data_IF_404851531183
#
_entry.id   IF_404851531183
#
_cell.length_a   1.000
_cell.length_b   1.000
_cell.length_c   1.000
_cell.angle_alpha   90.00
_cell.angle_beta   90.00
_cell.angle_gamma   90.00
#
_symmetry.space_group_name_H-M   'P 1'
#
loop_
_entity.id
_entity.type
_entity.pdbx_description
1 polymer ?
#
# COMPACT_ATOMS: atom_id res chain seq x y z
N UNK A 1 7.09 -8.62 0.17
CA UNK A 1 5.96 -8.14 -1.09
C UNK A 1 4.90 -9.66 -0.78
N UNK A 2 4.21 -9.42 -0.07
CA UNK A 2 2.80 -10.17 0.45
C UNK A 2 1.68 -10.45 -0.66
N UNK A 3 1.52 -11.79 -0.81
CA UNK A 3 0.23 -12.05 -1.79
C UNK A 3 -0.80 -11.29 -1.74
N UNK A 4 -1.09 -10.10 -2.32
CA UNK A 4 -2.40 -9.64 -2.03
C UNK A 4 -3.18 -11.00 -3.11
N UNK A 5 -3.49 -11.95 -2.04
CA UNK A 5 -4.70 -12.93 -2.88
C UNK A 5 -5.93 -12.60 -2.87
N UNK A 6 -6.86 -12.65 -3.47
CA UNK A 6 -8.47 -12.37 -4.00
C UNK A 6 -8.92 -13.34 -2.28
N UNK A 7 -8.44 -13.93 -2.04
CA UNK A 7 -8.93 -14.54 -0.68
C UNK A 7 -8.31 -13.39 0.80
N UNK A 8 -8.07 -12.71 0.64
CA UNK A 8 -7.75 -12.26 1.37
C UNK A 8 -8.77 -10.88 1.30
N UNK A 9 -9.10 -10.40 0.38
CA UNK A 9 -10.01 -9.29 -0.05
C UNK A 9 -11.68 -10.27 0.37
N UNK A 10 -11.94 -11.48 0.02
CA UNK A 10 -13.27 -12.03 0.40
C UNK A 10 -13.42 -12.25 1.89
N UNK A 11 -12.15 -12.17 2.46
CA UNK A 11 -11.95 -12.26 4.18
C UNK A 11 -12.60 -11.11 5.10
N UNK A 12 -11.83 -9.97 4.15
CA UNK A 12 -11.86 -8.63 4.79
C UNK A 12 -13.57 -8.39 4.98
N UNK A 13 -13.81 -8.63 3.20
CA UNK A 13 -15.40 -8.39 3.20
C UNK A 13 -16.20 -8.79 3.74
N UNK A 14 -16.46 -10.36 4.28
CA UNK A 14 -17.09 -11.24 5.20
C UNK A 14 -16.66 -10.48 6.23
N UNK A 15 -15.59 -10.06 6.83
CA UNK A 15 -15.86 -9.53 8.62
C UNK A 15 -16.59 -8.68 8.26
N UNK A 16 -16.47 -7.49 7.50
CA UNK A 16 -17.56 -6.24 7.59
C UNK A 16 -18.52 -6.53 7.43
N UNK A 17 -18.90 -7.50 6.49
CA UNK A 17 -20.56 -7.46 6.43
C UNK A 17 -21.37 -8.17 8.10
N UNK A 18 -20.19 -9.41 8.73
CA UNK A 18 -20.18 -9.21 10.10
C UNK A 18 -20.86 -8.78 10.65
N UNK A 19 -19.91 -7.65 11.00
CA UNK A 19 -19.60 -6.65 11.97
C UNK A 19 -20.84 -5.42 11.94
N UNK A 20 -21.32 -5.35 9.96
CA UNK A 20 -22.16 -4.51 10.16
C UNK A 20 -23.64 -4.67 10.60
N UNK A 21 -23.77 -5.94 10.75
CA UNK A 21 -25.12 -6.25 11.27
C UNK A 21 -25.16 -5.43 12.93
N UNK A 22 -26.67 -5.50 13.06
CA UNK A 22 -27.19 -5.34 14.52
C UNK A 22 -26.79 -6.14 15.41
N UNK A 23 -26.91 -7.58 15.20
CA UNK A 23 -26.48 -8.51 16.27
C UNK A 23 -25.82 -8.46 16.88
N UNK A 24 -25.75 -8.66 18.76
CA UNK A 24 -24.38 -8.63 19.50
C UNK A 24 -23.73 -10.12 18.80
N UNK A 25 -22.58 -9.41 18.83
CA UNK A 25 -21.10 -11.02 18.28
C UNK A 25 -20.23 -10.50 18.97
N UNK A 26 -19.14 -11.80 19.16
CA UNK A 26 -17.96 -11.55 19.84
C UNK A 26 -17.31 -11.19 18.77
N UNK A 27 -16.74 -9.80 19.19
CA UNK A 27 -15.40 -9.03 18.60
C UNK A 27 -13.77 -9.79 18.26
N UNK A 28 -13.84 -10.85 17.89
CA UNK A 28 -12.97 -11.22 17.56
C UNK A 28 -12.77 -11.38 15.62
N UNK A 29 -11.37 -10.95 15.86
CA UNK A 29 -11.34 -11.79 13.93
C UNK A 29 -10.93 -13.08 14.09
N UNK A 30 -10.84 -13.79 12.63
CA UNK A 30 -10.27 -14.89 12.16
C UNK A 30 -8.46 -14.65 13.21
N UNK A 31 -7.48 -15.90 13.53
CA UNK A 31 -6.42 -15.77 13.87
C UNK A 31 -5.48 -14.70 13.67
N UNK A 32 -5.25 -14.88 11.92
CA UNK A 32 -3.85 -14.24 11.46
C UNK A 32 -4.58 -12.62 11.13
N UNK A 33 -5.84 -12.55 11.03
CA UNK A 33 -6.50 -11.01 10.95
C UNK A 33 -6.28 -10.23 12.33
N UNK A 34 -6.55 -11.23 13.61
CA UNK A 34 -6.49 -10.68 14.59
C UNK A 34 -4.96 -10.71 15.37
N UNK A 35 -3.99 -10.87 14.64
CA UNK A 35 -2.86 -11.03 15.14
C UNK A 35 -2.10 -9.83 14.27
N UNK A 36 -2.79 -9.49 13.08
CA UNK A 36 -2.21 -8.40 12.49
C UNK A 36 -2.61 -7.02 12.81
N UNK A 37 -3.82 -7.10 13.47
CA UNK A 37 -5.10 -6.11 13.69
C UNK A 37 -3.88 -6.02 15.57
N UNK A 38 -3.75 -6.67 16.07
CA UNK A 38 -2.68 -6.04 17.22
C UNK A 38 -1.76 -5.88 17.15
N UNK A 39 -0.73 -6.08 16.18
CA UNK A 39 0.45 -5.45 16.02
C UNK A 39 0.13 -4.36 15.52
N UNK A 40 -0.41 -4.42 14.27
CA UNK A 40 -0.42 -2.70 13.64
C UNK A 40 -1.09 -1.81 14.95
N UNK A 41 -1.89 -2.62 15.65
CA UNK A 41 -2.63 -1.41 16.57
C UNK A 41 -1.67 -0.87 18.06
N UNK A 42 -0.79 -2.00 17.99
CA UNK A 42 0.16 -1.98 19.39
C UNK A 42 0.60 -1.00 20.22
N UNK A 43 1.78 -0.25 19.28
CA UNK A 43 2.07 1.23 19.81
C UNK A 43 1.06 2.00 19.93
N UNK A 44 0.08 2.36 19.25
CA UNK A 44 -0.67 3.44 19.50
C UNK A 44 -1.48 3.14 20.37
N UNK A 45 -1.79 1.81 20.96
CA UNK A 45 -2.93 1.24 21.80
C UNK A 45 -1.74 1.13 23.40
N UNK A 46 -1.01 1.00 23.65
CA UNK A 46 -0.37 0.96 24.75
C UNK A 46 0.01 2.58 25.31
N UNK A 47 0.17 3.00 24.08
CA UNK A 47 0.59 4.78 24.76
C UNK A 47 -0.60 5.25 24.62
N UNK A 48 -1.72 4.99 24.07
CA UNK A 48 -3.19 5.42 24.51
C UNK A 48 -3.53 5.34 26.24
N UNK A 49 -3.85 3.90 26.48
CA UNK A 49 -3.25 3.25 27.73
C UNK A 49 -2.88 3.80 28.43
N UNK A 50 -1.24 3.93 28.41
CA UNK A 50 -0.46 4.22 29.07
C UNK A 50 -1.18 6.19 29.83
N UNK A 51 -1.90 6.87 28.92
CA UNK A 51 -1.57 8.42 28.87
C UNK A 51 -3.17 8.60 30.10
N UNK A 52 -3.93 7.57 29.48
CA UNK A 52 -5.59 7.50 29.82
C UNK A 52 -5.48 6.91 31.63
N UNK A 53 -4.44 5.93 31.31
CA UNK A 53 -4.35 5.18 32.87
C UNK A 53 -3.15 6.56 33.85
N UNK A 54 -2.83 7.14 33.53
CA UNK A 54 -1.95 8.57 34.13
C UNK A 54 -3.11 9.35 34.58
N UNK A 55 -4.09 9.59 33.62
CA UNK A 55 -5.21 10.70 34.21
C UNK A 55 -6.50 10.16 35.18
N UNK A 56 -6.33 8.52 35.23
CA UNK A 56 -7.01 7.60 35.71
C UNK A 56 -6.30 7.61 37.31
N UNK A 57 -5.22 7.42 37.38
CA UNK A 57 -4.19 7.47 38.65
C UNK A 57 -4.23 9.03 39.27
N UNK A 58 -3.98 10.18 38.87
CA UNK A 58 -4.35 11.13 39.35
C UNK A 58 -5.74 11.98 39.77
N UNK A 59 -6.91 11.93 38.89
CA UNK A 59 -8.38 11.35 39.45
C UNK A 59 -8.74 10.78 40.40
N UNK A 60 -7.80 9.34 41.01
CA UNK A 60 -8.00 8.95 42.03
C UNK A 60 -7.44 9.73 42.87
N UNK A 61 -5.77 9.87 43.26
CA UNK A 61 -5.96 11.04 44.25
C UNK A 61 -6.40 12.19 44.18
N UNK A 62 -6.79 12.28 43.25
CA UNK A 62 -7.60 13.42 43.80
C UNK A 62 -8.62 14.07 44.88
N UNK A 63 -9.28 12.23 44.81
CA UNK A 63 -10.22 12.72 46.21
C UNK A 63 -9.62 12.44 47.49
N UNK A 64 -7.93 12.56 47.85
CA UNK A 64 -7.55 12.69 49.01
C UNK A 64 -7.66 14.13 49.37
N UNK A 65 -8.30 15.27 48.68
CA UNK A 65 -8.55 16.33 48.80
C UNK A 65 -10.18 16.78 49.16
N UNK A 66 -10.75 15.61 49.07
CA UNK A 66 -12.19 15.46 49.73
C UNK A 66 -11.90 14.52 51.34
N UNK A 67 -10.97 13.89 51.25
CA UNK A 67 -10.33 12.78 52.56
C UNK A 67 -10.17 14.01 53.71
N UNK A 68 -9.13 14.64 52.84
CA UNK A 68 -8.69 16.10 53.78
C UNK A 68 -9.62 17.12 54.72
N UNK A 69 -11.00 17.28 54.31
CA UNK A 69 -12.16 18.09 54.53
C UNK A 69 -13.22 17.03 55.87
N UNK A 70 -12.60 15.76 55.29
CA UNK A 70 -12.96 14.91 56.19
C UNK A 70 -12.78 14.68 57.84
N UNK A 71 -12.14 13.67 58.44
CA UNK A 71 -11.49 13.55 59.86
C UNK A 71 -10.43 13.17 59.32
N UNK A 72 -9.57 13.35 60.46
CA UNK A 72 -8.05 13.65 60.99
C UNK A 72 -7.80 11.94 60.58
N UNK A 73 -8.19 11.37 61.09
CA UNK A 73 -7.79 9.94 61.04
C UNK A 73 -8.75 9.44 59.96
N UNK A 74 -9.53 9.24 59.12
CA UNK A 74 -9.78 8.94 57.71
C UNK A 74 -8.73 9.60 56.96
N UNK A 75 -8.43 10.66 56.64
CA UNK A 75 -7.24 11.27 55.59
C UNK A 75 -6.00 10.40 56.21
N UNK A 76 -5.62 10.04 57.06
CA UNK A 76 -4.41 8.98 57.64
C UNK A 76 -4.17 7.94 57.27
N UNK A 77 -5.65 7.14 57.03
CA UNK A 77 -5.75 6.00 56.33
C UNK A 77 -5.82 6.21 55.04
N UNK A 78 -6.62 6.87 54.32
CA UNK A 78 -6.98 7.16 52.58
C UNK A 78 -5.38 7.62 52.02
N UNK A 79 -4.38 8.67 53.02
CA UNK A 79 -3.25 8.42 52.27
C UNK A 79 -1.91 7.82 52.36
N UNK A 80 -2.54 6.65 53.65
CA UNK A 80 -1.42 5.39 53.26
C UNK A 80 -2.02 4.45 52.40
N UNK A 81 -2.99 4.72 52.39
CA UNK A 81 -3.91 3.44 51.36
C UNK A 81 -3.95 3.45 49.76
N UNK A 82 -3.81 5.09 49.34
CA UNK A 82 -4.09 5.46 47.84
C UNK A 82 -2.07 5.80 47.54
N UNK A 83 -1.96 7.11 48.50
CA UNK A 83 -0.55 7.50 47.72
C UNK A 83 0.41 6.29 48.11
N UNK A 84 0.28 5.58 49.10
CA UNK A 84 1.49 4.71 49.18
C UNK A 84 1.16 2.92 49.28
N UNK A 85 0.09 2.88 48.78
CA UNK A 85 -0.04 1.15 48.20
C UNK A 85 -0.20 1.02 46.82
N UNK A 86 -1.83 2.02 46.31
CA UNK A 86 -2.58 1.79 45.77
C UNK A 86 -1.31 2.39 44.74
N UNK A 87 -1.27 3.59 44.78
CA UNK A 87 -0.94 4.47 43.45
C UNK A 87 0.59 3.80 43.02
N UNK A 88 1.37 3.45 44.00
CA UNK A 88 3.01 3.01 43.19
C UNK A 88 2.33 1.70 42.36
N UNK A 89 1.49 0.62 42.91
CA UNK A 89 1.20 -0.18 42.31
C UNK A 89 0.40 0.16 40.75
N UNK A 90 -0.05 1.22 41.20
CA UNK A 90 -1.28 1.32 39.87
C UNK A 90 0.22 2.00 38.53
N UNK A 91 1.24 2.80 39.32
CA UNK A 91 2.12 3.16 38.13
C UNK A 91 2.97 2.33 37.77
N UNK A 92 3.32 1.42 38.39
CA UNK A 92 4.08 0.15 38.10
C UNK A 92 3.65 -0.30 36.90
N UNK A 93 2.00 -0.84 37.08
CA UNK A 93 1.29 -1.46 36.27
C UNK A 93 1.45 -0.66 34.75
N UNK A 94 0.76 0.57 34.75
CA UNK A 94 0.60 1.19 33.60
C UNK A 94 1.80 2.10 33.27
N UNK A 95 3.15 1.64 33.71
CA UNK A 95 4.44 1.49 33.32
C UNK A 95 4.71 0.70 31.95
N UNK A 96 4.11 -0.71 32.62
CA UNK A 96 4.55 -1.94 32.10
C UNK A 96 3.95 -1.90 30.78
N UNK A 97 2.75 -1.55 30.54
CA UNK A 97 2.07 -0.82 29.02
C UNK A 97 3.11 -0.14 28.21
N UNK A 98 4.04 0.46 28.35
CA UNK A 98 4.64 1.04 27.61
C UNK A 98 6.16 0.34 26.88
N UNK A 99 6.25 -0.99 27.47
CA UNK A 99 6.64 -2.11 27.15
C UNK A 99 5.99 -3.14 26.35
N UNK A 100 5.12 -3.05 25.58
CA UNK A 100 4.36 -3.37 24.35
C UNK A 100 3.85 -4.69 25.01
N UNK A 101 3.37 -4.98 26.09
CA UNK A 101 3.43 -6.34 26.16
C UNK A 101 2.05 -7.01 25.47
N UNK A 102 2.33 -8.78 25.60
CA UNK A 102 0.99 -9.12 24.65
C UNK A 102 -0.37 -8.43 25.06
N UNK A 103 -1.44 -8.96 24.09
CA UNK A 103 -2.83 -7.96 24.45
C UNK A 103 -3.07 -8.73 25.97
N UNK A 104 -3.06 -9.72 26.47
CA UNK A 104 -4.17 -10.65 27.57
C UNK A 104 -3.58 -9.59 28.19
N UNK A 105 -1.90 -9.33 28.80
CA UNK A 105 -1.18 -9.11 29.88
C UNK A 105 -1.72 -7.54 29.99
N UNK A 106 -0.72 -6.57 29.23
CA UNK A 106 -1.47 -5.35 29.27
C UNK A 106 -3.18 -4.88 29.09
N UNK A 107 -4.13 -5.60 28.69
CA UNK A 107 -5.79 -5.22 28.89
C UNK A 107 -6.08 -5.75 30.84
N UNK A 108 -5.58 -6.91 30.99
CA UNK A 108 -5.94 -7.35 32.19
C UNK A 108 -4.50 -6.19 33.23
N UNK A 109 -3.48 -6.52 33.24
CA UNK A 109 -3.40 -5.64 34.16
C UNK A 109 -3.60 -4.03 34.60
N UNK A 110 -4.32 -3.13 33.40
CA UNK A 110 -4.72 -2.25 33.79
C UNK A 110 -6.42 -2.54 34.37
N UNK A 111 -7.19 -3.59 33.99
CA UNK A 111 -8.42 -3.97 34.60
C UNK A 111 -8.50 -4.16 36.09
N UNK A 112 -7.11 -4.57 36.16
CA UNK A 112 -6.72 -5.46 37.75
C UNK A 112 -6.69 -3.29 38.49
N UNK A 113 -5.46 -3.24 37.65
CA UNK A 113 -5.14 -1.40 38.14
C UNK A 113 -6.78 -0.84 38.55
N UNK A 114 -7.60 -1.18 37.71
CA UNK A 114 -8.44 0.01 37.78
C UNK A 114 -9.50 -0.94 39.27
N UNK A 115 -10.14 -1.73 39.06
CA UNK A 115 -10.80 -2.74 40.18
C UNK A 115 -9.84 -2.80 41.35
N UNK A 116 -8.39 -2.59 41.68
CA UNK A 116 -7.69 -1.99 42.69
C UNK A 116 -8.12 -0.79 43.54
N UNK A 117 -8.14 0.49 42.56
CA UNK A 117 -8.34 1.57 42.80
C UNK A 117 -9.86 1.85 43.12
N UNK A 118 -10.74 1.41 42.55
CA UNK A 118 -12.06 1.12 42.74
C UNK A 118 -12.70 0.43 44.06
N UNK A 119 -12.01 -0.61 44.73
CA UNK A 119 -11.99 -1.41 45.40
C UNK A 119 -11.55 -0.37 46.49
N UNK A 120 -10.10 -0.25 46.58
CA UNK A 120 -10.08 0.56 47.72
C UNK A 120 -10.77 1.72 48.21
N UNK A 121 -11.73 2.27 46.91
CA UNK A 121 -12.37 3.40 47.41
C UNK A 121 -13.71 2.96 48.14
N UNK A 122 -14.34 1.90 47.50
CA UNK A 122 -15.38 1.30 47.96
C UNK A 122 -14.73 1.30 50.18
N UNK A 123 -13.44 0.00 50.31
CA UNK A 123 -13.18 0.39 51.47
C UNK A 123 -12.99 1.68 52.33
N UNK A 124 -12.58 2.87 51.47
CA UNK A 124 -12.49 3.94 52.70
C UNK A 124 -13.82 4.77 52.98
N UNK A 125 -14.95 3.99 51.98
CA UNK A 125 -15.51 4.98 52.13
C UNK A 125 -16.74 4.08 52.86
N UNK A 126 -16.30 2.89 53.47
CA UNK A 126 -17.34 1.62 54.33
C UNK A 126 -17.06 2.76 55.90
N UNK A 127 -18.38 2.70 56.20
CA UNK A 127 -19.03 2.82 58.21
C UNK A 127 -17.98 4.62 58.39
N UNK A 128 -18.47 5.70 57.25
CA UNK A 128 -18.40 6.99 57.52
C UNK A 128 -19.16 7.27 57.90
N UNK A 129 -20.45 8.14 57.14
CA UNK A 129 -21.80 8.49 57.97
C UNK A 129 -22.68 8.55 56.72
N UNK A 130 -23.56 8.17 56.91
CA UNK A 130 -24.54 8.35 56.21
C UNK A 130 -24.64 9.22 54.59
N UNK A 131 -24.51 10.45 54.89
CA UNK A 131 -23.63 11.09 53.63
C UNK A 131 -22.50 10.83 52.77
N UNK A 132 -21.86 10.26 53.54
CA UNK A 132 -20.54 9.62 52.50
C UNK A 132 -20.76 8.34 51.83
N UNK A 133 -21.76 7.68 52.66
CA UNK A 133 -22.15 6.47 52.11
C UNK A 133 -23.22 6.41 50.70
N UNK A 134 -23.77 7.85 50.96
CA UNK A 134 -24.46 7.75 49.30
C UNK A 134 -23.99 8.34 48.45
N UNK A 135 -22.25 9.19 48.86
CA UNK A 135 -22.00 9.08 47.53
C UNK A 135 -20.74 8.21 46.98
N UNK A 136 -20.77 6.82 47.72
CA UNK A 136 -20.08 6.09 47.49
C UNK A 136 -20.34 5.39 45.72
N UNK A 137 -21.93 5.59 45.99
CA UNK A 137 -22.66 5.18 44.43
C UNK A 137 -22.26 6.19 43.32
N UNK A 138 -21.15 7.25 43.25
CA UNK A 138 -20.81 7.73 42.76
C UNK A 138 -19.48 7.86 42.22
N UNK A 139 -19.08 7.23 43.15
CA UNK A 139 -17.50 6.73 42.69
C UNK A 139 -17.30 5.54 42.21
N UNK A 140 -18.27 4.61 41.98
CA UNK A 140 -18.19 3.08 41.75
C UNK A 140 -19.08 3.58 40.10
N UNK A 141 -19.93 4.53 39.89
CA UNK A 141 -20.36 5.06 38.67
C UNK A 141 -19.18 5.54 38.17
N UNK A 142 -18.18 6.86 38.61
CA UNK A 142 -16.79 7.39 38.08
C UNK A 142 -16.00 5.92 37.72
N UNK A 143 -15.50 5.31 38.12
CA UNK A 143 -14.70 4.06 37.75
C UNK A 143 -15.69 3.17 36.85
N UNK A 144 -16.39 3.02 36.91
CA UNK A 144 -17.19 2.06 35.73
C UNK A 144 -17.04 2.88 34.42
N UNK A 145 -17.45 4.35 34.49
CA UNK A 145 -18.05 5.09 33.48
C UNK A 145 -16.22 5.44 32.75
N UNK A 146 -15.43 5.37 33.60
CA UNK A 146 -13.79 5.73 33.21
C UNK A 146 -13.28 4.66 32.38
N UNK A 147 -13.42 3.54 32.89
CA UNK A 147 -13.14 2.24 32.47
C UNK A 147 -13.80 2.18 30.92
N UNK A 148 -15.12 2.19 30.88
CA UNK A 148 -15.61 1.64 29.55
C UNK A 148 -15.79 3.01 28.72
N UNK A 149 -15.73 3.95 28.89
CA UNK A 149 -15.91 5.63 27.91
C UNK A 149 -14.45 5.54 27.45
N UNK A 150 -13.96 6.27 28.61
CA UNK A 150 -12.28 6.79 28.39
C UNK A 150 -11.48 5.93 27.98
N UNK A 151 -11.38 4.79 28.82
CA UNK A 151 -9.83 3.94 28.51
C UNK A 151 -10.67 2.75 27.43
N UNK A 152 -11.65 2.95 27.24
CA UNK A 152 -12.17 1.74 26.23
C UNK A 152 -11.15 0.34 26.35
N UNK A 153 -11.30 -0.24 27.41
CA UNK A 153 -10.92 -1.58 27.07
C UNK A 153 -11.63 -1.93 26.51
N UNK A 154 -11.05 -2.87 25.73
CA UNK A 154 -11.59 -4.37 25.17
C UNK A 154 -12.77 -5.03 25.86
N UNK A 155 -14.15 -5.12 25.07
CA UNK A 155 -15.07 -5.79 25.53
C UNK A 155 -14.96 -7.03 26.71
N UNK A 156 -14.19 -7.93 26.68
CA UNK A 156 -14.22 -9.08 27.76
C UNK A 156 -13.63 -7.99 29.37
N UNK A 157 -12.75 -7.64 29.26
CA UNK A 157 -11.95 -6.93 30.32
C UNK A 157 -12.99 -5.66 30.67
N UNK A 158 -13.21 -4.77 29.91
CA UNK A 158 -14.15 -4.34 30.29
C UNK A 158 -15.84 -4.53 31.16
N UNK A 159 -16.12 -5.43 30.68
CA UNK A 159 -17.15 -6.89 31.22
C UNK A 159 -17.10 -7.14 32.68
N UNK A 160 -15.46 -8.00 32.44
CA UNK A 160 -15.00 -8.10 33.40
C UNK A 160 -14.48 -7.45 35.11
N UNK A 161 -14.15 -5.85 34.42
CA UNK A 161 -13.76 -5.08 35.36
C UNK A 161 -15.17 -4.73 36.00
N UNK A 162 -16.60 -4.18 35.43
CA UNK A 162 -17.58 -3.77 35.47
C UNK A 162 -18.14 -4.61 35.99
N UNK A 163 -18.42 -6.24 36.30
CA UNK A 163 -19.35 -7.21 37.29
C UNK A 163 -18.26 -6.75 38.26
N UNK A 164 -16.84 -7.23 38.44
CA UNK A 164 -16.36 -6.44 39.50
C UNK A 164 -16.73 -5.31 40.65
N UNK A 165 -16.77 -4.35 39.81
CA UNK A 165 -17.21 -3.48 40.66
C UNK A 165 -18.48 -3.26 41.26
N UNK A 166 -19.56 -4.10 39.92
CA UNK A 166 -21.21 -4.32 40.68
C UNK A 166 -21.02 -5.33 41.83
N UNK A 167 -20.12 -6.15 41.66
CA UNK A 167 -20.14 -7.15 42.84
C UNK A 167 -19.74 -6.33 44.28
N UNK A 168 -18.88 -5.83 44.18
CA UNK A 168 -18.60 -4.75 45.36
C UNK A 168 -19.14 -3.84 46.04
N UNK A 169 -19.66 -3.44 44.83
CA UNK A 169 -21.15 -2.46 45.21
C UNK A 169 -22.14 -2.91 46.16
N UNK A 170 -22.46 -4.29 45.46
CA UNK A 170 -23.69 -4.87 46.16
C UNK A 170 -23.01 -5.19 47.60
N UNK A 171 -21.93 -6.09 47.62
CA UNK A 171 -20.82 -5.94 48.81
C UNK A 171 -20.93 -5.01 49.74
N UNK A 172 -20.81 -3.57 49.51
CA UNK A 172 -21.15 -2.74 50.31
C UNK A 172 -21.91 -2.36 50.57
N UNK A 173 -23.12 -2.16 49.52
CA UNK A 173 -24.50 -2.22 50.44
C UNK A 173 -25.31 -2.61 51.06
N UNK A 174 -24.89 -4.02 51.44
CA UNK A 174 -25.50 -4.87 51.97
C UNK A 174 -25.14 -5.04 53.52
N UNK A 175 -23.61 -4.68 53.64
CA UNK A 175 -23.21 -4.48 54.75
C UNK A 175 -23.51 -3.20 55.53
N UNK A 176 -23.25 -2.05 54.38
CA UNK A 176 -23.39 -0.85 55.19
C UNK A 176 -24.54 -0.77 55.94
N UNK A 177 -24.81 0.04 57.26
CA UNK A 177 -25.87 0.36 58.13
C UNK A 177 -26.12 1.83 58.29
N UNK A 178 -25.89 2.51 57.30
CA UNK A 178 -25.72 3.91 57.57
C UNK A 178 -26.87 4.52 56.68
N UNK A 179 -26.87 3.45 55.43
CA UNK A 179 -27.73 4.01 53.85
C UNK A 179 -29.41 3.03 54.72
N UNK A 180 -30.57 3.87 54.48
CA UNK A 180 -31.86 3.53 54.20
C UNK A 180 -32.37 2.23 53.35
N UNK A 181 -33.22 1.75 53.37
CA UNK A 181 -33.29 0.80 52.36
C UNK A 181 -33.89 1.24 51.30
N UNK A 182 -34.18 2.27 51.03
CA UNK A 182 -34.84 3.66 49.87
C UNK A 182 -33.45 3.46 48.93
N UNK A 183 -32.54 4.20 49.61
CA UNK A 183 -31.07 4.91 49.37
C UNK A 183 -30.19 3.50 48.77
N UNK A 184 -30.37 2.50 49.04
CA UNK A 184 -29.47 1.64 48.90
C UNK A 184 -30.39 0.68 47.62
N UNK A 185 -31.52 0.62 47.30
CA UNK A 185 -32.43 0.81 46.43
C UNK A 185 -32.54 1.18 44.48
N UNK A 186 -31.92 2.66 45.00
CA UNK A 186 -32.11 3.73 44.39
C UNK A 186 -30.52 4.09 43.67
N UNK A 187 -29.16 4.15 44.64
CA UNK A 187 -28.50 3.91 43.96
C UNK A 187 -28.09 2.47 43.17
N UNK A 188 -28.35 1.70 43.86
CA UNK A 188 -27.72 -0.30 43.00
C UNK A 188 -29.30 0.71 41.71
N UNK A 189 -29.88 0.68 41.41
CA UNK A 189 -30.83 1.22 39.89
C UNK A 189 -30.03 1.91 39.40
N UNK A 190 -29.62 3.38 39.69
CA UNK A 190 -28.42 3.90 39.30
C UNK A 190 -27.43 3.27 38.56
N UNK A 191 -26.52 2.86 38.82
CA UNK A 191 -25.43 2.20 38.77
C UNK A 191 -25.44 0.94 37.84
N UNK A 192 -26.96 0.41 38.11
CA UNK A 192 -27.25 -0.89 37.26
C UNK A 192 -27.23 -0.18 35.69
N UNK A 193 -28.60 1.02 35.79
CA UNK A 193 -28.61 1.98 34.56
C UNK A 193 -27.52 2.77 33.96
N UNK A 194 -26.23 3.09 34.72
CA UNK A 194 -25.06 3.89 34.22
C UNK A 194 -24.60 2.41 33.55
N UNK A 195 -23.94 1.71 34.14
CA UNK A 195 -23.49 0.24 33.68
C UNK A 195 -23.42 -0.22 32.85
N UNK A 196 -25.27 -0.49 32.16
CA UNK A 196 -25.82 -0.94 31.23
C UNK A 196 -25.37 -0.13 30.20
N UNK A 197 -25.74 1.22 29.85
CA UNK A 197 -25.53 2.57 29.29
C UNK A 197 -23.80 2.00 29.09
N UNK A 198 -22.86 2.26 29.40
CA UNK A 198 -21.63 2.27 29.64
C UNK A 198 -21.08 1.11 28.58
N UNK A 199 -21.64 0.16 29.13
CA UNK A 199 -21.16 -1.27 28.35
C UNK A 199 -21.65 -1.23 27.03
N UNK A 200 -22.97 -0.35 26.34
CA UNK A 200 -23.02 -1.03 25.28
C UNK A 200 -22.15 0.40 24.66
N UNK A 201 -22.16 1.14 25.16
CA UNK A 201 -21.59 2.23 24.96
C UNK A 201 -19.61 2.07 24.20
N UNK A 202 -19.47 1.09 25.37
CA UNK A 202 -17.90 0.50 25.52
C UNK A 202 -17.89 -0.14 24.10
N UNK A 203 -19.31 -1.07 24.13
CA UNK A 203 -19.10 -2.48 23.01
C UNK A 203 -19.19 -1.73 21.31
N UNK A 204 -20.12 -1.01 21.40
CA UNK A 204 -20.12 0.06 19.98
C UNK A 204 -18.92 0.67 20.02
N UNK A 205 -18.17 1.30 20.55
CA UNK A 205 -16.90 2.14 20.28
C UNK A 205 -15.60 1.08 20.02
N UNK A 206 -15.66 -0.61 20.57
CA UNK A 206 -14.59 -1.69 20.21
C UNK A 206 -15.08 -1.95 19.21
N UNK A 207 -16.76 -1.90 18.25
CA UNK A 207 -17.07 -2.67 17.38
C UNK A 207 -16.59 -1.60 16.47
N UNK A 208 -16.95 -0.26 16.37
CA UNK A 208 -16.48 0.87 15.59
C UNK A 208 -14.94 0.94 15.00
N UNK A 209 -13.95 0.34 16.35
CA UNK A 209 -12.49 0.80 15.81
C UNK A 209 -12.18 -0.46 14.76
N UNK A 210 -12.62 -1.72 15.31
CA UNK A 210 -12.53 -2.93 14.23
C UNK A 210 -13.11 -3.14 12.80
N UNK A 211 -14.49 -2.11 12.77
CA UNK A 211 -14.52 -1.97 11.54
C UNK A 211 -13.95 -0.92 11.02
N UNK A 212 -13.47 -0.04 11.48
CA UNK A 212 -12.50 1.62 10.89
C UNK A 212 -11.18 0.75 10.44
N UNK A 213 -10.75 -0.55 10.70
CA UNK A 213 -9.35 -0.84 10.42
C UNK A 213 -9.75 -1.94 9.38
N UNK A 214 -10.88 -2.71 9.30
CA UNK A 214 -11.33 -3.63 7.70
C UNK A 214 -11.59 -2.31 6.61
N UNK A 215 -12.40 -1.51 7.21
CA UNK A 215 -12.59 -0.37 5.91
C UNK A 215 -11.42 0.75 5.38
N UNK A 216 -10.09 0.52 6.33
CA UNK A 216 -8.65 0.79 6.18
C UNK A 216 -7.98 0.08 4.99
N UNK A 217 -8.02 -1.36 5.38
CA UNK A 217 -7.58 -2.77 5.22
C UNK A 217 -8.10 -2.73 3.81
N UNK A 218 -9.44 -2.70 3.63
CA UNK A 218 -10.09 -2.81 2.17
C UNK A 218 -9.34 -1.61 1.03
N UNK A 219 -9.34 -0.47 1.51
CA UNK A 219 -9.11 0.28 0.73
C UNK A 219 -7.17 0.34 0.26
N UNK A 220 -6.72 -0.37 1.54
CA UNK A 220 -5.74 -0.35 0.88
C UNK A 220 -5.43 -1.17 -0.10
N UNK A 221 -6.26 -2.59 0.03
CA UNK A 221 -5.65 -3.46 -1.04
C UNK A 221 -7.10 -3.30 -2.15
N UNK A 222 -8.01 -2.20 -2.76
CA UNK A 222 -8.50 -1.90 -3.94
C UNK A 222 -7.63 -0.83 -4.25
N UNK A 223 -6.67 -0.16 -3.55
CA UNK A 223 -5.57 0.90 -4.51
C UNK A 223 -4.71 0.08 -4.72
N UNK A 224 -4.42 -1.16 -4.27
CA UNK A 224 -3.16 -2.13 -4.75
C UNK A 224 -3.34 -2.34 -6.22
N UNK A 225 -4.73 -3.08 -6.23
CA UNK A 225 -5.66 -3.36 -7.32
C UNK A 225 -5.65 -2.86 -8.57
N UNK A 226 -5.77 -1.58 -8.01
CA UNK A 226 -5.99 -0.23 -9.09
C UNK A 226 -4.84 0.05 -9.20
N UNK A 227 -3.84 0.37 -8.74
CA UNK A 227 -2.40 0.03 -9.55
C UNK A 227 -1.88 -0.89 -10.18
N UNK A 228 -1.88 -1.79 -10.16
CA UNK A 228 -2.06 -3.38 -11.02
C UNK A 228 -2.66 -3.28 -12.00
N UNK A 229 -3.63 -2.89 -12.43
CA UNK A 229 -4.52 -2.57 -13.76
C UNK A 229 -4.22 -1.74 -14.32
N UNK A 230 -3.95 -0.23 -13.74
CA UNK A 230 -3.61 0.42 -14.03
C UNK A 230 -1.78 0.05 -14.97
N UNK A 231 -1.18 0.03 -14.60
CA UNK A 231 0.21 -0.34 -14.40
C UNK A 231 0.04 -1.68 -15.98
N UNK A 232 -1.09 -2.99 -15.66
CA UNK A 232 -1.15 -3.39 -17.40
C UNK A 232 -1.93 -2.96 -18.23
N UNK A 233 -3.04 -2.09 -18.18
CA UNK A 233 -3.35 -1.03 -18.91
C UNK A 233 -2.23 -0.27 -20.10
N UNK A 234 -1.11 0.59 -19.11
CA UNK A 234 -0.03 1.25 -19.63
C UNK A 234 0.93 0.30 -20.23
N UNK A 235 1.23 -0.85 -20.03
CA UNK A 235 1.89 -2.07 -20.42
C UNK A 235 1.20 -2.14 -22.01
N UNK A 236 -0.02 -2.68 -21.70
CA UNK A 236 -0.96 -3.19 -23.44
C UNK A 236 -0.93 -1.66 -24.36
N UNK A 237 -0.75 -0.49 -23.76
CA UNK A 237 -0.80 0.73 -24.65
C UNK A 237 0.47 1.16 -24.86
N UNK A 238 1.88 0.58 -24.68
CA UNK A 238 2.98 0.45 -24.93
C UNK A 238 3.28 -0.43 -26.03
N UNK A 239 2.56 -1.68 -26.63
CA UNK A 239 3.06 -2.53 -27.29
C UNK A 239 2.14 -2.01 -29.28
N UNK A 240 2.86 -2.34 -29.95
CA UNK A 240 1.77 -2.37 -31.23
C UNK A 240 1.07 -3.46 -31.02
N UNK A 241 -0.15 -3.91 -31.30
CA UNK A 241 -0.73 -4.71 -31.42
C UNK A 241 -0.56 -5.25 -32.48
N UNK A 242 -0.18 -5.34 -33.83
CA UNK A 242 0.57 -6.42 -34.84
C UNK A 242 1.36 -6.98 -34.41
N UNK A 243 2.78 -6.22 -34.46
CA UNK A 243 4.05 -6.90 -34.16
C UNK A 243 4.55 -7.12 -33.00
N UNK A 244 3.85 -6.67 -31.95
CA UNK A 244 4.50 -7.39 -30.51
C UNK A 244 5.63 -6.49 -30.09
N UNK A 245 5.65 -5.16 -31.02
CA UNK A 245 6.99 -4.70 -30.66
C UNK A 245 6.46 -3.54 -29.83
N UNK A 246 7.53 -2.32 -29.31
CA UNK A 246 6.98 -1.37 -28.60
C UNK A 246 6.11 -0.27 -29.87
N UNK A 247 5.29 0.40 -29.42
CA UNK A 247 4.48 1.51 -30.55
C UNK A 247 5.04 2.99 -30.54
N UNK A 248 4.45 3.55 -31.37
CA UNK A 248 5.63 4.96 -31.43
C UNK A 248 5.59 5.92 -29.98
N UNK A 249 4.24 5.76 -29.21
CA UNK A 249 4.51 6.63 -28.00
C UNK A 249 5.58 6.08 -26.99
N UNK A 250 5.24 4.69 -26.83
CA UNK A 250 6.30 4.05 -26.05
C UNK A 250 8.07 4.54 -26.52
N UNK A 251 8.25 4.30 -27.68
CA UNK A 251 9.62 4.80 -28.60
C UNK A 251 10.11 6.72 -28.40
N UNK A 252 8.80 7.52 -28.64
CA UNK A 252 9.16 8.81 -27.74
C UNK A 252 9.50 8.66 -26.41
N UNK A 253 8.76 8.17 -25.06
CA UNK A 253 9.82 7.88 -24.00
C UNK A 253 10.85 7.53 -23.96
N UNK A 254 11.14 6.61 -24.55
CA UNK A 254 12.21 5.86 -24.28
C UNK A 254 13.90 6.22 -25.17
N UNK A 255 13.24 7.06 -26.12
CA UNK A 255 14.25 7.66 -26.62
C UNK A 255 14.80 9.04 -26.05
N UNK A 256 13.47 9.85 -25.48
CA UNK A 256 13.62 11.16 -24.29
C UNK A 256 14.93 10.32 -23.24
N UNK A 257 14.36 9.19 -23.26
CA UNK A 257 15.06 9.06 -21.42
C UNK A 257 17.07 8.50 -22.13
N UNK A 258 17.04 7.80 -22.96
CA UNK A 258 18.44 7.56 -23.48
C UNK A 258 19.02 8.62 -24.05
N UNK A 259 18.69 9.96 -25.32
CA UNK A 259 19.37 10.80 -25.06
C UNK A 259 19.60 11.67 -23.64
N UNK A 260 19.06 12.22 -22.69
CA UNK A 260 19.13 12.31 -21.49
C UNK A 260 20.57 11.52 -21.07
N UNK A 261 20.23 9.89 -20.77
CA UNK A 261 21.20 9.33 -20.45
C UNK A 261 22.83 9.40 -21.17
N UNK A 262 22.44 9.49 -22.31
CA UNK A 262 23.45 9.67 -23.11
C UNK A 262 24.79 10.99 -23.29
N UNK A 263 23.35 11.93 -22.97
CA UNK A 263 23.90 13.13 -22.26
C UNK A 263 25.19 13.51 -21.09
N UNK A 264 24.50 12.77 -20.03
CA UNK A 264 24.93 12.37 -19.12
C UNK A 264 26.08 12.04 -18.89
N UNK A 265 26.35 11.26 -19.62
CA UNK A 265 27.46 9.83 -19.86
C UNK A 265 28.34 10.04 -20.81
N UNK A 266 28.19 11.07 -21.75
CA UNK A 266 28.93 11.17 -22.45
C UNK A 266 28.91 10.31 -23.78
N UNK A 267 28.06 9.29 -23.98
CA UNK A 267 28.19 7.79 -24.77
C UNK A 267 27.60 7.92 -25.95
N UNK A 268 27.88 6.92 -27.09
CA UNK A 268 26.86 6.90 -28.32
C UNK A 268 25.60 7.04 -28.53
N UNK A 269 24.26 7.26 -28.56
CA UNK A 269 23.30 7.08 -29.29
C UNK A 269 23.01 6.48 -30.53
N UNK A 270 22.80 5.44 -31.09
CA UNK A 270 22.63 5.74 -32.86
C UNK A 270 21.07 5.08 -32.67
N UNK A 271 20.34 5.75 -33.93
CA UNK A 271 19.04 5.63 -34.42
C UNK A 271 19.27 4.84 -35.54
N UNK A 272 18.46 3.45 -36.17
CA UNK A 272 18.22 2.90 -37.30
C UNK A 272 16.57 3.27 -37.52
N UNK A 273 16.17 3.64 -38.92
CA UNK A 273 15.21 3.57 -39.52
C UNK A 273 15.19 2.63 -40.45
N UNK A 274 13.88 1.73 -40.00
CA UNK A 274 13.69 0.91 -41.52
C UNK A 274 12.69 0.96 -41.67
N UNK A 275 12.17 0.63 -43.05
CA UNK A 275 11.57 0.69 -44.52
C UNK A 275 11.57 -0.97 -45.36
N UNK A 276 10.13 -1.27 -45.09
CA UNK A 276 9.74 -2.28 -45.91
C UNK A 276 9.32 -2.15 -47.43
N UNK A 277 11.02 -2.16 -48.44
CA UNK A 277 11.12 -2.16 -49.60
C UNK A 277 9.77 -2.56 -50.38
N UNK A 278 8.80 -1.51 -51.03
CA UNK A 278 7.53 -2.03 -52.29
C UNK A 278 6.72 -2.62 -51.46
N UNK A 279 6.18 -2.37 -49.63
CA UNK A 279 5.32 -3.39 -49.20
C UNK A 279 3.48 -2.82 -49.68
N UNK A 280 3.22 -1.45 -50.04
CA UNK A 280 2.51 -0.97 -50.92
C UNK A 280 1.90 -2.55 -52.17
N UNK A 281 2.89 -2.53 -53.03
CA UNK A 281 3.36 -3.92 -54.29
C UNK A 281 2.92 -5.58 -53.55
N UNK A 282 3.39 -5.39 -52.32
CA UNK A 282 3.09 -6.41 -51.32
C UNK A 282 1.78 -6.98 -51.57
N UNK A 283 1.20 -5.38 -50.55
CA UNK A 283 -0.56 -5.90 -50.03
C UNK A 283 -1.42 -5.91 -51.58
N UNK A 284 -0.65 -5.02 -52.12
CA UNK A 284 -1.62 -5.41 -53.85
C UNK A 284 -1.86 -6.44 -54.63
N UNK A 285 -0.93 -7.23 -54.19
CA UNK A 285 -0.80 -8.51 -54.70
C UNK A 285 -1.43 -9.50 -53.98
N UNK A 286 -1.00 -9.75 -52.96
CA UNK A 286 -0.86 -10.59 -52.08
C UNK A 286 -2.47 -10.13 -50.77
N UNK A 287 -2.53 -9.13 -51.15
CA UNK A 287 -3.51 -8.66 -49.84
C UNK A 287 -3.17 -8.16 -48.87
N UNK A 288 -4.00 -7.06 -47.84
CA UNK A 288 -3.60 -6.72 -46.77
C UNK A 288 -3.20 -7.64 -45.79
N UNK A 289 -4.01 -8.56 -45.59
CA UNK A 289 -3.93 -9.81 -44.28
C UNK A 289 -2.78 -10.48 -44.28
N UNK A 290 -1.93 -10.51 -45.56
CA UNK A 290 -0.74 -11.12 -45.84
C UNK A 290 0.60 -9.64 -46.00
N UNK A 291 0.27 -8.90 -45.84
CA UNK A 291 1.12 -7.46 -45.40
C UNK A 291 1.31 -7.77 -43.84
N UNK A 292 0.20 -7.85 -43.40
CA UNK A 292 0.13 -7.96 -41.80
C UNK A 292 1.25 -9.44 -41.23
N UNK A 293 0.89 -10.24 -41.73
CA UNK A 293 1.83 -11.06 -41.44
C UNK A 293 3.60 -11.13 -41.96
N UNK A 294 3.38 -10.70 -42.91
CA UNK A 294 5.24 -10.31 -43.09
C UNK A 294 5.65 -9.02 -42.41
N UNK A 295 5.00 -8.31 -41.68
CA UNK A 295 5.35 -7.12 -40.88
C UNK A 295 5.18 -7.98 -39.50
N UNK A 296 4.42 -8.70 -39.33
CA UNK A 296 4.75 -9.53 -37.75
C UNK A 296 6.02 -10.65 -37.73
N UNK A 297 6.37 -11.24 -39.01
CA UNK A 297 7.69 -11.68 -39.51
C UNK A 297 8.53 -10.92 -39.17
N UNK A 298 9.01 -9.83 -39.61
CA UNK A 298 9.87 -8.78 -39.86
C UNK A 298 10.04 -8.50 -38.13
N UNK A 299 8.90 -8.03 -37.62
CA UNK A 299 8.96 -7.47 -36.17
C UNK A 299 9.50 -8.74 -35.34
N UNK A 300 9.63 -9.68 -35.38
CA UNK A 300 10.32 -11.30 -34.63
C UNK A 300 11.52 -11.08 -35.45
N UNK A 301 12.44 -10.84 -36.72
CA UNK A 301 13.58 -10.96 -37.12
C UNK A 301 14.39 -9.26 -36.11
N UNK A 302 13.47 -9.00 -36.01
CA UNK A 302 14.05 -7.28 -35.19
C UNK A 302 14.53 -7.99 -34.26
N UNK A 303 13.69 -8.17 -32.90
CA UNK A 303 13.93 -9.22 -32.14
C UNK A 303 14.75 -9.71 -31.72
N UNK A 304 15.24 -11.10 -32.90
CA UNK A 304 16.51 -12.01 -33.11
C UNK A 304 17.37 -11.15 -33.49
N UNK A 305 17.66 -9.77 -33.76
CA UNK A 305 18.92 -9.37 -34.27
C UNK A 305 19.79 -7.96 -33.41
N UNK A 306 18.49 -8.30 -32.35
CA UNK A 306 18.87 -6.85 -31.24
C UNK A 306 19.42 -8.12 -30.04
N UNK A 307 20.15 -6.98 -28.99
CA UNK A 307 20.47 -7.49 -27.87
C UNK A 307 19.31 -7.17 -26.46
N UNK A 308 18.84 -8.22 -25.52
CA UNK A 308 17.31 -8.15 -25.28
C UNK A 308 17.52 -7.08 -23.89
N UNK A 309 18.50 -6.80 -23.48
CA UNK A 309 18.68 -5.86 -22.39
C UNK A 309 18.89 -4.06 -22.74
N UNK A 310 19.67 -4.16 -23.77
CA UNK A 310 20.30 -2.75 -24.51
C UNK A 310 19.85 -2.19 -25.74
N UNK A 311 19.36 -3.05 -26.30
CA UNK A 311 18.82 -2.28 -27.95
C UNK A 311 17.23 -2.27 -28.08
N UNK A 312 16.63 -1.37 -28.31
CA UNK A 312 15.05 -1.26 -28.06
C UNK A 312 14.75 -1.01 -30.03
N UNK A 313 13.70 -1.53 -30.36
CA UNK A 313 12.60 -2.00 -31.26
C UNK A 313 11.42 -1.52 -31.31
N UNK A 314 11.06 -0.34 -32.28
CA UNK A 314 9.70 0.05 -32.07
C UNK A 314 8.89 0.06 -33.72
N UNK A 315 7.42 -0.34 -33.60
CA UNK A 315 7.07 0.28 -35.06
C UNK A 315 6.47 1.52 -34.89
N UNK A 316 6.84 2.14 -35.59
CA UNK A 316 6.88 3.87 -35.78
C UNK A 316 5.70 3.98 -36.58
N UNK A 317 4.82 3.16 -37.44
CA UNK A 317 3.81 3.16 -38.40
C UNK A 317 3.85 2.79 -39.48
N UNK A 318 2.65 1.86 -39.92
CA UNK A 318 2.44 1.25 -41.08
C UNK A 318 3.76 0.17 -41.38
N UNK A 319 4.43 0.82 -42.66
CA UNK A 319 5.74 -0.12 -42.76
C UNK A 319 7.39 0.09 -42.11
N UNK A 320 6.88 1.42 -41.36
CA UNK A 320 8.14 1.51 -40.62
C UNK A 320 8.58 1.04 -39.08
N UNK A 321 9.87 1.16 -38.81
CA UNK A 321 10.36 0.08 -37.67
C UNK A 321 11.68 1.26 -37.32
N UNK A 322 11.78 1.85 -35.86
CA UNK A 322 12.72 2.52 -35.38
C UNK A 322 13.36 1.58 -34.53
N UNK A 323 14.79 1.75 -34.18
CA UNK A 323 15.63 1.14 -33.42
C UNK A 323 16.12 1.93 -32.82
N UNK A 324 16.38 1.93 -31.33
CA UNK A 324 17.46 2.51 -30.49
C UNK A 324 18.76 1.72 -30.03
N UNK A 325 19.74 2.10 -30.14
CA UNK A 325 21.03 1.44 -29.63
C UNK A 325 21.68 2.27 -28.82
N UNK A 326 21.45 2.11 -27.85
CA UNK A 326 22.13 3.11 -26.95
C UNK A 326 24.00 2.65 -26.75
N UNK A 327 24.82 3.04 -26.26
CA UNK A 327 26.77 2.80 -26.25
C UNK A 327 27.01 2.28 -27.49
N UNK A 328 26.45 2.51 -28.46
CA UNK A 328 26.43 1.73 -29.25
C UNK A 328 27.36 3.01 -30.77
N UNK A 329 28.11 2.90 -31.14
CA UNK A 329 29.19 4.23 -32.59
C UNK A 329 28.62 3.32 -33.55
N UNK A 330 28.60 4.45 -34.12
CA UNK A 330 27.84 4.87 -35.84
C UNK A 330 28.72 2.92 -36.51
N UNK A 331 30.02 2.58 -36.87
CA UNK A 331 30.03 1.50 -37.07
C UNK A 331 29.24 0.62 -36.94
N UNK A 332 29.60 0.17 -34.96
CA UNK A 332 28.67 -0.80 -34.84
C UNK A 332 27.32 -0.84 -34.88
N UNK A 333 26.69 0.41 -34.99
CA UNK A 333 24.92 0.65 -35.59
C UNK A 333 24.92 0.15 -37.40
N UNK A 334 26.19 0.33 -38.03
CA UNK A 334 26.04 0.17 -39.29
C UNK A 334 25.44 -1.77 -39.26
N UNK A 335 26.57 -2.33 -38.67
CA UNK A 335 26.51 -3.47 -38.51
C UNK A 335 25.50 -4.71 -38.57
N UNK A 336 24.76 -3.48 -37.15
CA UNK A 336 23.39 -3.73 -36.50
C UNK A 336 22.45 -4.01 -38.21
N UNK A 337 22.40 -2.54 -38.42
CA UNK A 337 21.53 -2.89 -39.81
C UNK A 337 21.59 -3.31 -40.76
N UNK A 338 22.91 -3.51 -40.95
CA UNK A 338 22.98 -4.67 -42.04
C UNK A 338 22.70 -6.51 -41.91
N UNK A 339 22.98 -6.70 -40.71
CA UNK A 339 22.92 -7.97 -40.05
C UNK A 339 21.16 -8.35 -40.51
N UNK A 340 20.42 -7.10 -39.97
CA UNK A 340 18.90 -7.22 -39.94
C UNK A 340 18.56 -7.02 -41.47
N UNK A 341 18.94 -6.22 -42.62
CA UNK A 341 18.67 -6.16 -43.42
C UNK A 341 18.53 -7.60 -44.58
N UNK A 342 20.00 -8.38 -44.54
CA UNK A 342 20.43 -9.42 -44.82
C UNK A 342 19.34 -10.30 -44.00
N UNK A 343 19.03 -10.55 -42.56
CA UNK A 343 18.14 -11.53 -42.27
C UNK A 343 16.98 -11.15 -42.72
N UNK A 344 16.42 -10.47 -43.01
CA UNK A 344 15.12 -10.26 -44.04
C UNK A 344 15.21 -10.78 -45.30
N UNK A 345 15.59 -10.29 -45.71
CA UNK A 345 16.15 -10.24 -47.06
C UNK A 345 16.39 -11.99 -47.54
N UNK A 346 16.98 -12.73 -46.52
CA UNK A 346 17.20 -14.61 -46.33
C UNK A 346 16.31 -14.65 -46.19
N UNK A 347 14.76 -14.37 -45.39
CA UNK A 347 14.19 -14.72 -44.46
C UNK A 347 12.92 -15.75 -45.67
N UNK A 348 12.23 -16.64 -45.35
CA UNK A 348 11.30 -16.87 -45.59
C UNK A 348 10.17 -16.14 -45.15
N UNK A 349 9.02 -15.75 -45.90
CA UNK A 349 7.43 -15.20 -45.50
C UNK A 349 6.37 -16.26 -45.01
N UNK A 350 5.58 -16.06 -44.43
CA UNK A 350 4.57 -16.97 -44.27
C UNK A 350 4.15 -17.54 -45.81
N UNK A 351 3.77 -18.62 -46.17
CA UNK A 351 3.42 -19.47 -47.01
C UNK A 351 1.60 -19.55 -47.59
N UNK A 352 1.68 -18.61 -48.86
CA UNK A 352 0.21 -18.73 -48.85
C UNK A 352 -0.50 -20.10 -48.91
N UNK A 353 0.10 -21.27 -48.79
CA UNK A 353 -0.28 -22.48 -48.76
C UNK A 353 -0.23 -23.32 -47.96
N UNK A 354 -0.59 -23.51 -46.44
CA UNK A 354 0.16 -24.06 -45.68
C UNK A 354 0.15 -25.37 -45.81
N UNK A 355 -0.07 -26.17 -46.41
CA UNK A 355 0.52 -27.34 -46.92
C UNK A 355 1.99 -27.22 -47.15
N UNK A 356 2.06 -26.54 -47.80
CA UNK A 356 3.98 -26.41 -48.08
C UNK A 356 4.78 -25.84 -46.82
N UNK A 357 4.05 -25.87 -45.84
CA UNK A 357 5.03 -25.75 -44.42
C UNK A 357 4.80 -24.06 -44.01
N UNK A 358 5.26 -23.54 -43.03
CA UNK A 358 4.96 -22.19 -42.43
C UNK A 358 5.51 -21.04 -43.17
N UNK A 359 6.70 -21.53 -44.55
CA UNK A 359 7.53 -20.18 -44.54
C UNK A 359 7.30 -21.05 -46.20
N UNK A 360 7.67 -19.55 -47.13
CA UNK A 360 7.51 -19.49 -48.57
C UNK A 360 8.78 -19.28 -48.65
N UNK A 361 10.24 -19.88 -49.16
CA UNK A 361 11.58 -18.97 -49.97
C UNK A 361 11.12 -18.34 -51.26
N UNK A 362 10.23 -18.30 -51.32
CA UNK A 362 9.74 -18.02 -53.05
C UNK A 362 9.56 -16.47 -52.74
N UNK A 363 8.58 -16.11 -51.80
CA UNK A 363 8.37 -14.62 -51.39
C UNK A 363 9.35 -13.91 -50.80
N UNK A 364 9.62 -12.94 -51.28
CA UNK A 364 10.63 -11.94 -50.84
C UNK A 364 9.99 -10.58 -50.34
N UNK A 365 10.67 -10.06 -49.14
CA UNK A 365 10.82 -8.88 -48.65
C UNK A 365 12.20 -7.99 -48.41
N UNK A 366 12.15 -7.05 -48.92
CA UNK A 366 13.69 -6.47 -48.32
C UNK A 366 12.94 -5.12 -47.34
N UNK A 367 14.49 -4.46 -46.93
CA UNK A 367 13.98 -3.25 -46.09
C UNK A 367 15.49 -2.41 -46.64
N UNK A 368 14.83 -0.80 -46.75
CA UNK A 368 16.09 0.01 -46.08
C UNK A 368 16.24 0.42 -45.57
N UNK A 369 17.46 0.15 -44.92
CA UNK A 369 17.68 1.17 -43.58
C UNK A 369 18.54 2.41 -43.75
N UNK A 370 18.30 3.37 -42.79
CA UNK A 370 19.07 4.56 -42.57
C UNK A 370 19.90 4.66 -40.71
N UNK A 371 20.74 5.29 -40.78
CA UNK A 371 21.26 4.59 -39.83
C UNK A 371 22.37 6.24 -39.38
N UNK A 372 22.20 6.72 -37.97
CA UNK A 372 22.74 7.96 -37.46
C UNK A 372 23.00 7.94 -36.07
N UNK A 373 23.89 8.47 -35.84
CA UNK A 373 24.64 8.17 -34.67
C UNK A 373 25.06 9.64 -34.09
N UNK A 374 25.00 9.90 -32.88
CA UNK A 374 25.21 11.02 -32.13
C UNK A 374 25.71 10.73 -30.65
N UNK A 375 26.64 11.90 -30.31
CA UNK A 375 27.30 11.82 -29.05
C UNK A 375 26.57 12.93 -28.36
N UNK A 376 25.45 12.93 -27.52
CA UNK A 376 24.37 14.18 -27.24
C UNK A 376 25.37 14.92 -26.47
N UNK A 377 25.02 16.72 -27.20
CA UNK A 377 25.99 17.58 -26.08
C UNK A 377 25.00 18.81 -25.37
N UNK A 378 24.73 19.48 -25.16
CA UNK A 378 23.32 20.70 -24.74
C UNK A 378 22.98 21.26 -25.98
N UNK A 379 24.04 21.81 -26.74
CA UNK A 379 23.51 22.17 -28.11
C UNK A 379 22.83 21.44 -29.26
N UNK A 380 22.93 20.24 -28.94
CA UNK A 380 22.49 19.06 -29.98
C UNK A 380 20.65 18.73 -29.26
N UNK A 381 20.07 18.65 -30.47
CA UNK A 381 18.60 18.68 -30.20
C UNK A 381 17.98 17.03 -30.54
N UNK A 382 17.15 16.30 -29.59
CA UNK A 382 17.19 15.00 -30.15
C UNK A 382 16.55 14.34 -31.82
N UNK A 383 15.83 15.49 -32.51
CA UNK A 383 14.86 15.44 -33.65
C UNK A 383 16.34 15.58 -34.48
N UNK A 384 17.43 16.04 -34.29
CA UNK A 384 18.00 16.02 -35.55
C UNK A 384 19.03 14.53 -35.46
N UNK A 385 19.22 13.77 -34.70
CA UNK A 385 19.09 12.51 -34.80
C UNK A 385 18.38 11.88 -35.84
N UNK A 386 17.24 12.21 -35.57
CA UNK A 386 16.06 11.29 -36.40
C UNK A 386 16.03 11.97 -38.01
N UNK A 387 16.34 13.10 -38.04
CA UNK A 387 16.00 13.49 -38.79
C UNK A 387 17.48 12.97 -40.14
N UNK A 388 18.39 13.02 -39.23
CA UNK A 388 19.82 12.52 -39.98
C UNK A 388 19.59 11.08 -40.39
N UNK A 389 18.89 10.00 -39.77
CA UNK A 389 18.36 8.76 -39.89
C UNK A 389 17.49 8.76 -40.93
N UNK A 390 16.70 9.56 -40.73
CA UNK A 390 15.38 9.64 -42.19
C UNK A 390 15.94 9.70 -43.24
N UNK A 391 16.89 11.00 -43.49
CA UNK A 391 17.72 11.49 -44.56
C UNK A 391 18.58 10.33 -45.61
N UNK A 392 19.00 9.55 -44.33
CA UNK A 392 20.17 8.38 -44.55
C UNK A 392 18.93 7.06 -45.40
N UNK A 393 17.70 6.81 -44.82
CA UNK A 393 16.85 6.36 -45.02
C UNK A 393 16.33 6.45 -46.64
N UNK A 394 16.44 7.76 -46.59
CA UNK A 394 15.55 8.44 -48.32
C UNK A 394 16.93 8.01 -49.45
N UNK A 395 17.76 8.25 -48.98
CA UNK A 395 19.20 7.86 -49.54
C UNK A 395 19.50 5.96 -49.95
N UNK A 396 19.30 5.40 -48.98
CA UNK A 396 18.92 3.93 -49.53
C UNK A 396 17.70 3.66 -50.59
N UNK A 397 16.44 4.43 -50.34
CA UNK A 397 15.41 3.77 -50.93
C UNK A 397 16.08 4.64 -52.66
N UNK A 398 16.72 5.89 -52.43
CA UNK A 398 17.16 6.38 -53.74
C UNK A 398 17.97 5.54 -54.48
N UNK A 399 19.12 5.12 -53.90
CA UNK A 399 19.94 4.49 -54.86
C UNK A 399 19.87 2.53 -55.13
N UNK A 400 18.32 2.39 -54.68
CA UNK A 400 18.16 0.92 -55.58
C UNK A 400 17.83 -0.14 -54.47
N UNK A 401 17.19 0.74 -52.86
CA UNK A 401 16.46 -0.03 -51.76
C UNK A 401 17.78 -1.67 -51.56
N UNK A 402 16.81 -1.71 -50.74
CA UNK A 402 17.83 -2.99 -50.23
C UNK A 402 19.30 -3.06 -49.56
N UNK A 403 19.41 -1.74 -49.21
CA UNK A 403 20.75 -1.46 -48.43
C UNK A 403 20.58 -0.38 -47.42
N UNK A 404 21.69 -0.65 -46.67
CA UNK A 404 22.18 0.76 -45.23
C UNK A 404 23.17 1.51 -45.69
N UNK A 405 22.62 2.72 -45.24
CA UNK A 405 22.91 3.90 -45.54
C UNK A 405 23.36 5.04 -44.44
N UNK A 406 24.50 5.11 -43.75
CA UNK A 406 24.90 5.84 -42.50
C UNK A 406 24.71 7.33 -43.10
N UNK A 407 24.39 8.56 -41.92
CA UNK A 407 24.50 9.85 -42.39
C UNK A 407 25.43 10.09 -42.42
N UNK A 408 25.83 11.14 -43.78
CA UNK A 408 26.92 11.93 -43.79
C UNK A 408 27.39 12.87 -42.33
N UNK A 409 28.86 12.66 -41.86
CA UNK A 409 28.90 13.21 -40.26
C UNK A 409 28.38 14.75 -40.78
N UNK A 410 27.75 15.22 -40.10
CA UNK A 410 27.27 16.85 -39.54
C UNK A 410 28.65 17.63 -39.51
N UNK A 411 28.64 18.07 -40.83
CA UNK A 411 30.06 19.43 -40.65
C UNK A 411 30.94 19.82 -39.87
N UNK A 412 30.55 20.01 -38.31
CA UNK A 412 31.09 20.98 -37.61
C UNK A 412 32.01 20.29 -36.36
N UNK A 413 31.65 18.81 -36.78
CA UNK A 413 32.52 18.23 -35.96
C UNK A 413 34.36 18.05 -36.19
N UNK A 414 34.49 19.07 -37.23
CA UNK A 414 36.07 18.28 -37.91
C UNK A 414 36.90 19.52 -37.40
N UNK A 415 36.94 20.31 -37.19
CA UNK A 415 37.56 21.27 -36.59
C UNK A 415 38.02 21.57 -35.13
N UNK A 416 38.01 20.37 -34.47
CA UNK A 416 38.93 20.56 -33.63
C UNK A 416 39.96 19.38 -32.38
N UNK A 417 40.66 18.92 -33.80
CA UNK A 417 41.75 18.66 -33.47
C UNK A 417 42.69 18.99 -34.51
N UNK A 418 43.35 19.76 -34.24
CA UNK A 418 44.82 19.94 -34.80
C UNK A 418 45.48 21.12 -33.23
#
# INVERSE_FOLDING_TARGET
>A
MQNNSPVQSEVVNRQIQRLSGLRFKWLTFPKDLEERFEQETLKRRSRRLWLEGLIAIALFDLFLIADYYGSHDQFRRAFVLRLLVVTPICLLVNASVLRQPKRIFRESSIAIGACLAGLCQLYLEFDRSRVASAYVQMTVLAVVLFVNMVMRLRFPYALATTVTMLCGDVVFLWRDRMLDPGDKIFGLGLVLGATAVTLVGNYGSCREERLNYLLHLRGELLVADLNRLNAQLLRRSESDALTGLANRRSFDTQYSELWKSSLQTGTALSVVIVDVDHFKRLNDRYGHLYGDEVLKRIGSLLQQALRVKDDYAARFGGEEFIILLPRTPESAAMMVAERLRRMVELAGFPALDPSQGPYDMSIRATVSCGVACAYPTLRDKPEQLLDAADRALYQAKAQGRNLVVGAAPTSEASQTLI
#
